data_IF_290222573536
#
_entry.id   IF_290222573536
#
_cell.length_a   1.000
_cell.length_b   1.000
_cell.length_c   1.000
_cell.angle_alpha   90.00
_cell.angle_beta   90.00
_cell.angle_gamma   90.00
#
_symmetry.space_group_name_H-M   'P 1'
#
loop_
_entity.id
_entity.type
_entity.pdbx_description
1 polymer ?
#
# COMPACT_ATOMS: atom_id res chain seq x y z
N UNK A 1 8.20 -78.54 -56.88
CA UNK A 1 8.92 -78.60 -55.62
C UNK A 1 8.33 -77.08 -55.18
N UNK A 2 7.35 -76.90 -54.54
CA UNK A 2 6.29 -75.81 -53.97
C UNK A 2 6.14 -75.12 -52.87
N UNK A 3 7.39 -74.13 -52.78
CA UNK A 3 7.44 -73.91 -51.25
C UNK A 3 5.99 -72.73 -50.81
N UNK A 4 5.50 -72.91 -49.72
CA UNK A 4 4.53 -71.93 -49.06
C UNK A 4 5.39 -70.80 -48.59
N UNK A 5 5.10 -69.67 -49.02
CA UNK A 5 5.46 -68.25 -48.22
C UNK A 5 4.30 -68.07 -46.93
N UNK A 6 5.19 -67.81 -45.99
CA UNK A 6 5.00 -67.77 -44.54
C UNK A 6 4.77 -66.12 -44.50
N UNK A 7 4.06 -66.32 -43.83
CA UNK A 7 2.88 -65.62 -43.54
C UNK A 7 3.07 -64.06 -42.32
N UNK A 8 2.72 -62.85 -43.00
CA UNK A 8 2.86 -61.76 -42.79
C UNK A 8 1.93 -61.41 -40.72
N UNK A 9 2.94 -60.94 -39.68
CA UNK A 9 2.27 -60.86 -38.28
C UNK A 9 1.19 -60.04 -38.82
N UNK A 10 -0.22 -60.11 -37.97
CA UNK A 10 -0.84 -59.49 -38.14
C UNK A 10 -0.89 -58.04 -37.28
N UNK A 11 -0.92 -56.83 -37.78
CA UNK A 11 -0.67 -55.57 -36.68
C UNK A 11 -2.15 -55.80 -36.20
N UNK A 12 -2.12 -55.51 -33.94
CA UNK A 12 -2.81 -55.81 -33.51
C UNK A 12 -3.63 -53.80 -33.84
N UNK A 13 -5.03 -54.55 -34.05
CA UNK A 13 -5.32 -52.94 -33.79
C UNK A 13 -6.02 -52.55 -32.83
N UNK A 14 -5.77 -51.08 -32.90
CA UNK A 14 -6.17 -50.06 -31.88
C UNK A 14 -5.37 -49.27 -30.72
N UNK A 15 -4.33 -48.76 -31.22
CA UNK A 15 -3.78 -47.40 -30.68
C UNK A 15 -4.75 -46.51 -31.38
N UNK A 16 -6.11 -46.16 -31.06
CA UNK A 16 -6.69 -44.93 -31.15
C UNK A 16 -5.92 -44.02 -31.14
N UNK A 17 -5.95 -42.31 -31.11
CA UNK A 17 -5.00 -41.26 -30.66
C UNK A 17 -5.61 -41.39 -29.36
N UNK A 18 -4.79 -41.48 -28.41
CA UNK A 18 -4.76 -40.79 -27.24
C UNK A 18 -5.36 -39.60 -27.18
N UNK A 19 -6.44 -39.35 -26.84
CA UNK A 19 -6.51 -37.55 -26.76
C UNK A 19 -5.59 -36.59 -25.75
N UNK A 20 -4.88 -35.76 -26.89
CA UNK A 20 -4.02 -35.37 -26.19
C UNK A 20 -4.99 -34.47 -25.22
N UNK A 21 -5.01 -34.70 -23.67
CA UNK A 21 -5.96 -33.74 -23.22
C UNK A 21 -4.89 -32.03 -22.84
N UNK A 22 -5.27 -31.58 -23.66
CA UNK A 22 -4.99 -30.29 -23.56
C UNK A 22 -4.18 -30.14 -22.47
N UNK A 23 -3.07 -29.61 -22.29
CA UNK A 23 -2.33 -29.66 -21.05
C UNK A 23 -2.85 -28.53 -20.02
N UNK A 24 -3.53 -27.49 -20.36
CA UNK A 24 -4.37 -26.33 -19.63
C UNK A 24 -5.77 -27.11 -19.20
N UNK A 25 -6.17 -28.32 -19.54
CA UNK A 25 -7.48 -28.99 -18.42
C UNK A 25 -7.20 -29.33 -17.54
N UNK A 26 -6.13 -30.22 -17.21
CA UNK A 26 -5.53 -30.65 -16.08
C UNK A 26 -5.78 -29.70 -15.25
N UNK A 27 -6.02 -30.67 -13.83
CA UNK A 27 -6.03 -29.95 -12.37
C UNK A 27 -4.79 -29.64 -11.91
N UNK A 28 -4.46 -28.38 -10.83
CA UNK A 28 -3.34 -28.01 -10.45
C UNK A 28 -2.48 -29.31 -10.33
N UNK A 29 -1.09 -28.90 -10.79
CA UNK A 29 0.02 -30.53 -9.85
C UNK A 29 0.31 -29.84 -8.32
N UNK A 30 0.72 -30.91 -7.91
CA UNK A 30 0.95 -30.00 -6.44
C UNK A 30 2.11 -29.12 -6.27
N UNK A 31 2.66 -28.84 -7.04
CA UNK A 31 3.87 -28.00 -6.95
C UNK A 31 2.99 -26.11 -6.97
N UNK A 32 2.45 -26.71 -8.52
CA UNK A 32 1.38 -25.00 -8.06
C UNK A 32 0.55 -24.92 -7.34
N UNK A 33 0.06 -25.95 -6.54
CA UNK A 33 -1.08 -25.96 -5.35
C UNK A 33 0.30 -25.65 -4.27
N UNK A 34 1.05 -25.60 -4.36
CA UNK A 34 2.01 -25.93 -3.23
C UNK A 34 2.60 -23.79 -3.09
N UNK A 35 2.72 -23.38 -4.25
CA UNK A 35 2.96 -22.44 -4.47
C UNK A 35 1.50 -21.23 -4.35
N UNK A 36 0.45 -21.53 -4.72
CA UNK A 36 -0.47 -20.99 -4.60
C UNK A 36 -0.90 -20.93 -3.27
N UNK A 37 -0.92 -22.01 -2.07
CA UNK A 37 -1.34 -22.12 -0.96
C UNK A 37 -0.03 -21.21 -0.16
N UNK A 38 1.24 -20.93 -0.61
CA UNK A 38 2.33 -20.03 0.24
C UNK A 38 1.53 -18.34 -0.26
N UNK A 39 1.33 -18.71 -0.96
CA UNK A 39 1.27 -16.91 -1.73
C UNK A 39 -0.28 -16.71 -0.76
N UNK A 40 -1.68 -17.28 -0.56
CA UNK A 40 -2.37 -17.54 0.11
C UNK A 40 -2.23 -16.98 1.76
N UNK A 41 -1.74 -17.96 2.14
CA UNK A 41 -1.12 -17.88 3.58
C UNK A 41 -0.35 -16.51 3.74
N UNK A 42 0.51 -16.34 2.80
CA UNK A 42 1.15 -14.87 2.89
C UNK A 42 0.03 -13.67 3.50
N UNK A 43 -0.72 -13.66 2.26
CA UNK A 43 -1.64 -12.76 2.17
C UNK A 43 -2.61 -12.68 3.35
N UNK A 44 -3.27 -13.80 3.97
CA UNK A 44 -4.32 -14.16 5.18
C UNK A 44 -2.85 -13.43 6.70
N UNK A 45 -1.62 -13.69 6.58
CA UNK A 45 -1.06 -13.08 7.54
C UNK A 45 -0.94 -11.89 7.36
N UNK A 46 -1.45 -11.02 6.55
CA UNK A 46 -0.87 -9.24 6.39
C UNK A 46 -2.15 -8.72 6.51
N UNK A 47 -3.34 -9.62 5.87
CA UNK A 47 -4.50 -8.96 5.74
C UNK A 47 -5.58 -9.54 6.63
N UNK A 48 -5.02 -10.37 7.66
CA UNK A 48 -6.63 -11.11 8.52
C UNK A 48 -7.54 -11.72 8.17
N UNK A 49 -7.78 -12.02 6.48
CA UNK A 49 -8.83 -12.32 5.70
C UNK A 49 -8.49 -14.24 5.85
N UNK A 50 -9.73 -14.52 5.73
CA UNK A 50 -10.10 -15.56 6.05
C UNK A 50 -9.49 -16.86 4.23
N UNK A 51 -9.28 -18.10 4.73
CA UNK A 51 -8.55 -18.56 3.45
C UNK A 51 -9.51 -18.87 2.36
N UNK A 52 -11.23 -19.20 2.50
CA UNK A 52 -11.80 -18.88 1.91
C UNK A 52 -12.37 -18.01 1.61
N UNK A 53 -12.45 -17.02 1.47
CA UNK A 53 -12.62 -15.51 1.13
C UNK A 53 -11.65 -15.09 0.27
N UNK A 54 -9.92 -15.51 0.80
CA UNK A 54 -8.78 -15.49 -0.38
C UNK A 54 -9.23 -15.98 -1.60
N UNK A 55 -9.66 -17.68 -1.40
CA UNK A 55 -10.02 -18.39 -2.63
C UNK A 55 -11.11 -17.96 -3.56
N UNK A 56 -11.63 -17.75 -2.84
CA UNK A 56 -13.44 -16.76 -3.71
C UNK A 56 -12.95 -15.84 -3.82
N UNK A 57 -12.19 -14.72 -3.52
CA UNK A 57 -11.79 -13.47 -4.43
C UNK A 57 -11.29 -13.59 -5.73
N UNK A 58 -10.10 -15.22 -5.20
CA UNK A 58 -9.00 -15.08 -6.52
C UNK A 58 -9.69 -15.48 -7.89
N UNK A 59 -10.78 -16.59 -7.58
CA UNK A 59 -11.97 -17.40 -8.38
C UNK A 59 -12.50 -16.41 -9.18
N UNK A 60 -13.25 -15.03 -8.55
CA UNK A 60 -14.21 -14.14 -8.38
C UNK A 60 -13.32 -13.34 -9.58
N UNK A 61 -12.05 -12.80 -9.46
CA UNK A 61 -11.39 -11.98 -10.76
C UNK A 61 -11.05 -13.12 -11.78
N UNK A 62 -10.66 -14.38 -11.35
CA UNK A 62 -10.52 -15.14 -12.55
C UNK A 62 -11.73 -15.10 -13.73
N UNK A 63 -12.80 -14.71 -13.41
CA UNK A 63 -14.05 -15.01 -14.30
C UNK A 63 -14.69 -16.63 -13.69
N UNK A 64 -13.91 -17.17 -12.51
CA UNK A 64 -14.56 -18.60 -12.33
C UNK A 64 -15.55 -18.47 -11.63
N UNK A 65 -16.95 -19.42 -11.58
CA UNK A 65 -17.87 -19.85 -10.54
C UNK A 65 -17.29 -20.20 -9.41
N UNK A 66 -18.03 -20.40 -8.11
CA UNK A 66 -17.67 -20.39 -7.04
C UNK A 66 -17.15 -21.95 -6.79
N UNK A 67 -17.77 -22.73 -7.01
CA UNK A 67 -17.72 -24.56 -7.15
C UNK A 67 -16.64 -24.96 -8.29
N UNK A 68 -16.31 -23.64 -9.26
CA UNK A 68 -15.44 -24.31 -10.22
C UNK A 68 -14.21 -24.76 -9.76
N UNK A 69 -13.19 -25.67 -10.44
CA UNK A 69 -11.90 -26.02 -10.06
C UNK A 69 -10.88 -25.39 -10.61
N UNK A 70 -9.97 -24.95 -9.68
CA UNK A 70 -8.76 -24.16 -10.90
C UNK A 70 -8.02 -25.00 -11.63
N UNK A 71 -8.17 -25.23 -12.68
CA UNK A 71 -7.38 -25.86 -13.58
C UNK A 71 -5.50 -25.21 -13.90
N UNK A 72 -4.67 -26.11 -14.46
CA UNK A 72 -3.57 -25.61 -15.00
C UNK A 72 -2.83 -24.60 -15.26
N UNK A 73 -4.40 -24.41 -16.63
CA UNK A 73 -4.38 -23.08 -17.02
C UNK A 73 -4.45 -21.62 -16.28
N UNK A 74 -5.20 -22.13 -15.44
CA UNK A 74 -5.60 -20.47 -14.77
C UNK A 74 -4.07 -20.59 -13.75
N UNK A 75 -3.31 -21.21 -13.61
CA UNK A 75 -2.00 -21.16 -12.39
C UNK A 75 -1.83 -20.10 -12.52
N UNK A 76 -0.96 -19.30 -14.25
CA UNK A 76 -0.47 -18.10 -13.58
C UNK A 76 -1.38 -16.99 -13.42
N UNK A 77 -2.18 -17.12 -14.22
CA UNK A 77 -3.43 -15.37 -13.55
C UNK A 77 -3.53 -15.62 -11.78
N UNK A 78 -3.79 -16.85 -11.32
CA UNK A 78 -4.22 -17.04 -10.42
C UNK A 78 -2.78 -16.32 -9.28
N UNK A 79 -1.48 -16.61 -10.07
CA UNK A 79 -0.23 -16.52 -9.12
C UNK A 79 -0.30 -14.64 -8.94
N UNK A 80 -0.18 -14.57 -10.42
CA UNK A 80 0.13 -12.59 -10.76
C UNK A 80 -1.39 -11.94 -9.62
N UNK A 81 -2.64 -12.40 -9.81
CA UNK A 81 -3.29 -11.85 -8.67
C UNK A 81 -3.06 -11.81 -7.62
N UNK A 82 -2.95 -12.93 -6.93
CA UNK A 82 -2.03 -13.21 -5.56
C UNK A 82 -0.97 -12.34 -5.35
N UNK A 83 0.01 -12.15 -6.36
CA UNK A 83 1.26 -11.25 -6.05
C UNK A 83 0.91 -10.37 -6.31
N UNK A 84 -0.20 -9.55 -6.57
CA UNK A 84 -0.74 -8.08 -6.97
C UNK A 84 -1.56 -7.65 -5.53
N UNK A 85 -2.27 -8.61 -4.62
CA UNK A 85 -3.19 -8.55 -3.73
C UNK A 85 -2.04 -8.16 -2.36
N UNK A 86 -0.80 -9.54 -2.32
CA UNK A 86 -0.05 -9.15 -1.90
C UNK A 86 0.91 -7.97 -1.19
N UNK A 87 1.34 -7.72 -2.88
CA UNK A 87 1.91 -5.86 -2.66
C UNK A 87 0.97 -4.82 -2.65
N UNK A 88 -0.46 -5.08 -2.88
CA UNK A 88 -1.05 -4.39 -2.12
C UNK A 88 -1.48 -3.81 -0.69
N UNK A 89 -1.29 -4.91 0.02
CA UNK A 89 -1.46 -5.08 1.47
C UNK A 89 -0.27 -4.90 2.32
N UNK A 90 1.26 -5.17 1.48
CA UNK A 90 2.04 -4.54 1.89
C UNK A 90 2.33 -3.16 2.15
N UNK A 91 2.02 -2.57 1.15
CA UNK A 91 1.70 -1.21 1.05
C UNK A 91 1.04 -0.58 2.13
N UNK A 92 -0.34 -1.07 2.35
CA UNK A 92 -1.25 -0.78 2.98
C UNK A 92 -0.82 -1.05 4.46
N UNK A 93 0.06 -1.75 4.74
CA UNK A 93 0.80 -2.36 5.81
C UNK A 93 1.72 -1.11 6.60
N UNK A 94 2.45 -0.78 5.35
CA UNK A 94 3.59 0.02 5.23
C UNK A 94 3.19 1.57 5.58
N UNK A 95 2.01 2.01 5.22
CA UNK A 95 1.10 3.21 5.47
C UNK A 95 0.66 3.16 6.57
N UNK A 96 -0.05 2.14 7.30
CA UNK A 96 -0.69 2.26 8.60
C UNK A 96 0.89 2.37 9.36
N UNK A 97 1.80 1.74 9.46
CA UNK A 97 2.46 1.88 10.09
C UNK A 97 3.13 3.43 10.33
N UNK A 98 3.82 3.66 9.04
CA UNK A 98 3.72 5.13 9.13
C UNK A 98 3.21 6.58 9.90
N UNK A 99 1.77 5.95 9.59
CA UNK A 99 0.89 6.68 9.93
C UNK A 99 0.34 6.43 11.59
N UNK A 100 0.55 5.44 12.27
CA UNK A 100 0.99 5.43 13.34
C UNK A 100 2.05 6.04 14.29
N UNK A 101 3.14 5.72 13.44
CA UNK A 101 4.56 6.38 13.86
C UNK A 101 4.35 7.63 13.94
N UNK A 102 3.88 8.42 13.05
CA UNK A 102 3.56 10.29 12.79
C UNK A 102 2.18 10.37 14.08
N UNK A 103 1.48 9.56 13.83
CA UNK A 103 0.31 10.27 15.13
C UNK A 103 0.97 10.22 16.22
N UNK A 104 2.07 9.11 17.01
CA UNK A 104 2.72 9.03 18.29
C UNK A 104 3.68 10.05 18.42
N UNK A 105 4.28 10.81 17.07
CA UNK A 105 5.10 11.72 17.26
C UNK A 105 4.49 13.09 17.30
N UNK A 106 3.33 12.90 16.87
CA UNK A 106 2.11 14.34 16.96
C UNK A 106 1.60 14.38 18.28
N UNK A 107 1.52 13.31 18.90
CA UNK A 107 1.14 13.25 20.77
C UNK A 107 2.17 13.95 21.48
N UNK A 108 3.56 13.55 21.44
CA UNK A 108 4.39 13.55 21.85
C UNK A 108 5.01 15.53 21.82
N UNK A 109 4.50 16.01 21.34
CA UNK A 109 4.57 17.65 21.13
C UNK A 109 3.89 18.51 20.40
N UNK A 110 4.17 19.89 20.11
CA UNK A 110 3.03 20.73 19.38
C UNK A 110 3.41 20.75 17.94
N UNK A 111 3.62 19.91 17.40
CA UNK A 111 4.06 19.97 15.93
C UNK A 111 2.95 19.58 14.98
N UNK A 112 1.23 19.33 15.94
CA UNK A 112 0.70 19.19 15.13
C UNK A 112 -0.22 19.96 14.25
N UNK A 113 0.11 21.55 14.53
CA UNK A 113 -0.34 22.68 13.25
C UNK A 113 0.93 22.96 12.62
N UNK A 114 1.83 22.74 12.63
CA UNK A 114 3.54 23.01 12.31
C UNK A 114 3.39 21.71 10.77
N UNK A 115 2.78 20.26 11.24
CA UNK A 115 2.49 19.75 10.09
C UNK A 115 1.45 19.57 9.32
N UNK A 116 0.49 20.23 9.98
CA UNK A 116 -1.05 20.53 9.14
C UNK A 116 -1.04 21.72 8.29
N UNK A 117 0.19 22.65 8.34
CA UNK A 117 0.32 23.80 7.77
C UNK A 117 1.58 23.26 6.80
N UNK A 118 2.11 22.42 7.21
CA UNK A 118 2.86 21.93 6.09
C UNK A 118 2.17 20.93 5.09
N UNK A 119 1.63 19.99 5.52
CA UNK A 119 1.00 19.62 4.43
C UNK A 119 0.02 20.12 3.86
N UNK A 120 -0.76 20.88 4.02
CA UNK A 120 -1.43 21.87 3.23
C UNK A 120 -0.54 22.90 2.18
N UNK A 121 0.75 23.72 2.41
CA UNK A 121 1.37 24.04 1.65
C UNK A 121 2.02 23.11 0.68
N UNK A 122 2.38 22.10 1.00
CA UNK A 122 3.33 20.85 -0.11
C UNK A 122 2.29 20.63 -1.05
N UNK A 123 1.19 20.08 -0.39
CA UNK A 123 0.15 18.71 -0.81
C UNK A 123 -1.07 19.57 -1.46
N UNK A 124 -1.33 20.43 -0.53
CA UNK A 124 -2.57 20.66 -0.90
C UNK A 124 -3.64 19.78 -0.05
N UNK A 125 -2.89 19.07 0.67
CA UNK A 125 -4.10 18.40 1.64
C UNK A 125 -4.39 18.90 2.70
N UNK A 126 -5.48 18.16 4.00
CA UNK A 126 -5.59 18.90 5.08
C UNK A 126 -5.47 17.71 5.99
N UNK A 127 -5.34 16.30 5.76
CA UNK A 127 -5.37 15.72 6.84
C UNK A 127 -4.58 14.67 6.14
N UNK A 128 -3.56 13.77 7.30
CA UNK A 128 -2.53 13.01 6.86
C UNK A 128 -3.21 11.55 5.74
N UNK A 129 -4.50 11.20 6.07
CA UNK A 129 -4.64 9.73 5.19
C UNK A 129 -5.09 10.40 3.90
N UNK A 130 -4.57 11.24 3.88
CA UNK A 130 -5.01 11.85 1.87
C UNK A 130 -3.53 11.97 1.28
N UNK A 131 -2.45 11.38 2.10
CA UNK A 131 -1.33 11.25 1.31
C UNK A 131 -0.68 10.42 1.12
N UNK A 132 -0.12 10.13 -0.01
CA UNK A 132 0.67 8.88 -0.65
C UNK A 132 1.56 7.90 0.70
N UNK A 133 2.15 7.16 0.30
CA UNK A 133 3.36 6.30 0.93
C UNK A 133 4.32 7.01 1.12
N UNK A 134 5.40 7.87 -0.02
CA UNK A 134 6.26 8.53 0.11
C UNK A 134 5.74 9.95 0.77
N UNK A 135 5.07 10.31 0.50
CA UNK A 135 4.49 11.77 1.11
C UNK A 135 4.53 11.60 2.36
N UNK A 136 4.11 10.76 2.98
CA UNK A 136 4.12 10.49 4.64
C UNK A 136 5.21 10.13 5.38
N UNK A 137 5.94 9.63 4.38
CA UNK A 137 7.58 9.00 4.62
C UNK A 137 8.13 10.06 4.58
N UNK A 138 8.29 11.52 3.89
CA UNK A 138 8.48 12.52 3.74
C UNK A 138 8.07 13.57 4.93
N UNK A 139 6.98 13.31 5.48
CA UNK A 139 6.43 14.20 6.92
C UNK A 139 7.18 13.55 7.93
N UNK A 140 7.32 12.01 8.04
CA UNK A 140 7.82 11.26 9.21
C UNK A 140 9.36 12.08 9.12
N UNK A 141 10.23 12.19 7.93
CA UNK A 141 11.79 12.04 8.48
C UNK A 141 11.85 13.72 8.39
N UNK A 142 11.28 14.31 8.38
CA UNK A 142 11.23 15.69 8.66
C UNK A 142 11.18 16.57 10.14
N UNK A 143 10.04 15.96 10.65
CA UNK A 143 9.23 15.71 11.86
C UNK A 143 10.80 15.12 12.22
N UNK A 144 11.04 13.91 12.35
CA UNK A 144 12.21 13.44 12.90
C UNK A 144 13.31 14.03 12.91
N UNK A 145 13.59 14.74 12.17
CA UNK A 145 14.99 15.71 11.97
C UNK A 145 14.57 17.23 13.06
N UNK A 146 13.34 17.35 13.18
CA UNK A 146 12.88 18.53 13.70
C UNK A 146 12.82 19.44 13.11
N UNK A 147 12.42 19.74 12.01
CA UNK A 147 12.72 20.63 10.61
C UNK A 147 10.81 21.23 10.30
N UNK A 148 10.21 20.44 10.92
CA UNK A 148 8.96 20.48 11.10
C UNK A 148 8.34 21.40 12.28
N UNK A 149 9.27 21.97 13.03
CA UNK A 149 8.99 22.50 14.26
C UNK A 149 8.91 23.94 14.20
N UNK A 150 7.42 24.47 14.24
CA UNK A 150 7.19 25.66 14.36
C UNK A 150 8.10 26.80 14.68
N UNK A 151 8.57 27.58 14.17
CA UNK A 151 9.59 28.50 14.47
C UNK A 151 8.43 29.39 15.37
N UNK A 152 9.02 28.68 16.89
CA UNK A 152 8.00 29.49 18.07
C UNK A 152 8.08 31.03 17.71
N UNK A 153 7.02 31.68 17.40
CA UNK A 153 6.52 33.27 17.17
C UNK A 153 7.95 33.78 18.19
N UNK A 154 8.63 34.26 17.12
CA UNK A 154 9.57 34.68 17.84
C UNK A 154 9.10 36.03 18.70
N UNK A 155 8.86 35.41 20.37
CA UNK A 155 8.61 36.70 21.16
C UNK A 155 9.33 37.93 20.72
N UNK A 156 8.56 38.33 20.02
CA UNK A 156 9.56 39.74 19.96
C UNK A 156 9.58 40.15 20.85
N UNK A 157 11.01 40.20 21.18
CA UNK A 157 11.74 41.02 22.54
C UNK A 157 10.81 42.20 22.77
N UNK A 158 9.66 41.80 24.10
CA UNK A 158 9.51 42.52 24.93
C UNK A 158 10.27 43.52 24.63
N UNK A 159 9.40 44.65 23.95
CA UNK A 159 9.90 45.89 23.92
C UNK A 159 9.55 46.53 25.22
N UNK A 160 10.03 46.11 26.38
CA UNK A 160 10.57 46.56 27.10
C UNK A 160 11.45 47.42 27.47
N UNK A 161 11.49 48.29 26.42
CA UNK A 161 12.84 49.18 26.56
C UNK A 161 11.95 50.54 26.92
N UNK A 162 12.59 51.36 28.08
CA UNK A 162 11.67 52.30 28.85
C UNK A 162 11.69 53.01 27.72
N UNK A 163 10.49 53.79 27.60
CA UNK A 163 10.54 55.02 26.15
C UNK A 163 11.56 55.50 26.96
N UNK A 164 12.26 56.27 25.86
CA UNK A 164 13.24 57.66 26.54
C UNK A 164 12.38 58.57 26.54
N UNK A 165 12.75 59.71 27.35
CA UNK A 165 12.81 60.38 28.37
C UNK A 165 11.38 61.71 26.87
N UNK A 166 12.55 62.15 25.63
CA UNK A 166 12.07 62.21 24.33
C UNK A 166 10.95 62.12 23.63
N UNK A 167 10.46 60.23 24.00
CA UNK A 167 9.11 59.79 23.54
C UNK A 167 7.97 59.95 24.19
N UNK A 168 8.07 60.44 25.56
CA UNK A 168 7.10 60.92 26.66
C UNK A 168 6.32 62.06 25.92
N UNK A 169 7.70 62.99 25.66
CA UNK A 169 7.42 64.52 25.60
C UNK A 169 6.20 64.39 23.79
N UNK A 170 6.63 63.59 23.26
CA UNK A 170 6.01 63.82 21.80
C UNK A 170 4.45 62.85 22.36
N UNK A 171 4.64 62.23 22.98
CA UNK A 171 2.97 61.25 23.11
C UNK A 171 2.04 62.40 23.59
N UNK A 172 2.55 63.14 24.97
CA UNK A 172 1.86 64.23 25.07
C UNK A 172 1.43 64.96 24.51
N UNK A 173 2.40 65.92 23.61
CA UNK A 173 1.72 66.86 22.62
C UNK A 173 1.00 65.90 21.63
N UNK A 174 1.23 65.27 21.48
CA UNK A 174 -0.16 64.20 20.42
C UNK A 174 -1.53 63.96 21.75
N UNK A 175 -1.74 63.87 22.40
CA UNK A 175 -2.83 63.66 23.44
C UNK A 175 -3.05 65.28 23.52
N UNK A 176 -2.37 66.59 24.09
CA UNK A 176 -2.88 68.01 24.13
C UNK A 176 -3.45 68.11 22.69
N UNK A 177 -3.05 67.88 21.30
CA UNK A 177 -3.69 67.56 20.03
C UNK A 177 -5.04 67.65 19.66
N UNK A 178 -5.44 66.12 20.36
CA UNK A 178 -6.57 65.39 20.40
C UNK A 178 -7.70 65.46 20.93
N UNK A 179 -7.19 66.72 22.42
CA UNK A 179 -8.19 66.91 23.47
C UNK A 179 -8.79 68.70 23.20
N UNK A 180 -8.23 69.49 21.93
CA UNK A 180 -8.79 70.63 21.49
C UNK A 180 -9.41 70.69 20.72
#
# INVERSE_FOLDING_TARGET
MTQPISGMPARPPGAGPTPLSSAGEQPLNLQQRTVLERLITRLITMTSQQNAEVWAGVKHDLGLKGDTPLLARHFPAAEQNLNQRIGTAEQNLSMRQTLSQLTELLGQGNNRQAVSDFIRQQYGHTALNQLTQPQLNNVLQLLQRGQLSIPQPQQRPATDRPLLPAEYTTLNQLVSKLSA
#
